data_IF_388313299278
#
_entry.id   IF_388313299278
#
_cell.length_a   1.000
_cell.length_b   1.000
_cell.length_c   1.000
_cell.angle_alpha   90.00
_cell.angle_beta   90.00
_cell.angle_gamma   90.00
#
_symmetry.space_group_name_H-M   'P 1'
#
loop_
_entity.id
_entity.type
_entity.pdbx_description
1 polymer ?
#
# COMPACT_ATOMS: atom_id res chain seq x y z
N UNK A 1 -0.31 13.92 -8.74
CA UNK A 1 0.07 13.72 -7.49
C UNK A 1 -0.47 14.26 -6.88
N UNK A 2 -1.54 12.84 -6.70
CA UNK A 2 -2.48 12.77 -5.80
C UNK A 2 -1.66 13.01 -4.07
N UNK A 3 -0.62 12.04 -4.08
CA UNK A 3 -0.45 12.26 -2.58
C UNK A 3 0.00 13.89 -2.14
N UNK A 4 0.94 14.38 -2.95
CA UNK A 4 1.13 15.90 -2.54
C UNK A 4 -0.39 16.24 -2.94
N UNK A 5 -1.22 16.25 -3.69
CA UNK A 5 -2.32 17.28 -3.56
C UNK A 5 -3.53 16.65 -2.15
N UNK A 6 -3.13 15.54 -1.73
CA UNK A 6 -3.81 15.45 -0.42
C UNK A 6 -3.50 16.08 0.79
N UNK A 7 -2.17 16.20 0.63
CA UNK A 7 -1.58 16.58 2.49
C UNK A 7 -1.14 17.94 1.94
N UNK A 8 -1.03 18.77 0.81
CA UNK A 8 -0.51 20.08 0.79
C UNK A 8 -1.49 21.01 -0.19
N UNK A 9 -2.65 21.06 -0.41
CA UNK A 9 -3.77 21.42 -1.46
C UNK A 9 -3.23 23.13 -1.89
N UNK A 10 -2.42 23.43 -1.09
CA UNK A 10 -1.61 24.48 -1.67
C UNK A 10 0.00 24.57 -2.08
N UNK A 11 0.68 23.99 -1.80
CA UNK A 11 2.15 23.85 -2.56
C UNK A 11 2.41 23.78 -3.99
N UNK A 12 0.95 24.00 -4.75
CA UNK A 12 1.74 24.79 -6.31
C UNK A 12 1.60 25.69 -6.29
N UNK A 13 1.39 26.63 -5.29
CA UNK A 13 1.51 27.82 -5.73
C UNK A 13 2.53 28.67 -4.43
N UNK A 14 3.34 27.84 -3.70
CA UNK A 14 4.39 27.83 -3.22
C UNK A 14 5.67 28.88 -3.39
N UNK A 15 6.24 29.59 -3.36
CA UNK A 15 7.42 30.61 -3.92
C UNK A 15 8.42 29.61 -3.83
N UNK A 16 8.78 28.92 -3.11
CA UNK A 16 9.78 27.99 -2.64
C UNK A 16 9.16 26.98 -3.37
N UNK A 17 8.64 25.97 -3.97
CA UNK A 17 8.31 25.11 -4.94
C UNK A 17 8.09 25.33 -6.14
N UNK A 18 7.60 26.98 -6.64
CA UNK A 18 7.76 27.38 -8.16
C UNK A 18 9.49 27.71 -8.06
N UNK A 19 9.92 27.93 -7.39
CA UNK A 19 11.63 28.44 -7.51
C UNK A 19 12.52 26.82 -8.55
N UNK A 20 13.10 26.72 -9.31
CA UNK A 20 13.62 26.29 -9.42
C UNK A 20 15.32 25.09 -8.88
N UNK A 21 15.82 26.47 -7.93
CA UNK A 21 16.78 26.51 -7.21
C UNK A 21 16.51 26.62 -5.95
N UNK A 22 15.15 26.38 -5.52
CA UNK A 22 15.00 26.21 -4.34
C UNK A 22 13.97 24.57 -3.94
N UNK A 23 13.74 24.33 -5.12
CA UNK A 23 12.98 23.40 -5.05
C UNK A 23 12.94 21.70 -4.45
N UNK A 24 14.56 21.40 -4.68
CA UNK A 24 15.12 20.31 -4.28
C UNK A 24 15.49 20.30 -2.27
N UNK A 25 15.65 21.73 -1.62
CA UNK A 25 15.65 21.89 -0.66
C UNK A 25 14.09 21.74 -0.24
N UNK A 26 13.20 21.94 -0.88
CA UNK A 26 11.89 22.28 -0.42
C UNK A 26 11.11 20.44 -0.20
N UNK A 27 11.52 19.90 -1.38
CA UNK A 27 11.12 18.37 -1.04
C UNK A 27 11.76 18.18 0.54
N UNK A 28 13.00 18.25 0.56
CA UNK A 28 14.06 17.54 1.26
C UNK A 28 13.25 17.89 2.73
N UNK A 29 13.19 19.35 2.85
CA UNK A 29 12.59 19.90 4.31
C UNK A 29 11.00 19.13 4.34
N UNK A 30 10.23 19.46 3.67
CA UNK A 30 8.58 19.35 3.62
C UNK A 30 8.43 17.91 3.49
N UNK A 31 9.16 17.00 2.71
CA UNK A 31 9.43 15.42 3.05
C UNK A 31 8.21 15.13 1.81
N UNK A 32 7.70 15.75 0.77
CA UNK A 32 6.68 16.07 -0.14
C UNK A 32 7.05 15.13 -1.23
N UNK A 33 6.39 14.12 -1.19
CA UNK A 33 6.61 12.91 -2.55
C UNK A 33 5.82 12.84 -3.71
N UNK A 34 6.34 12.92 -4.95
CA UNK A 34 5.68 13.03 -6.00
C UNK A 34 5.12 11.77 -6.92
N UNK A 35 4.34 11.82 -7.15
CA UNK A 35 4.27 10.39 -8.20
C UNK A 35 4.62 10.73 -9.21
N UNK A 36 5.41 9.85 -9.91
CA UNK A 36 5.61 9.62 -11.41
C UNK A 36 4.70 9.56 -12.18
N UNK A 37 4.63 9.86 -13.51
CA UNK A 37 3.90 10.01 -14.60
C UNK A 37 3.21 8.21 -14.80
N UNK A 38 4.08 7.32 -14.73
CA UNK A 38 3.74 5.82 -14.61
C UNK A 38 3.07 5.25 -13.04
N UNK A 39 3.14 6.11 -12.25
CA UNK A 39 2.55 5.49 -10.74
C UNK A 39 1.15 6.34 -11.27
N UNK A 40 0.86 7.70 -11.49
CA UNK A 40 0.01 8.35 -11.86
C UNK A 40 -1.20 7.41 -12.71
N UNK A 41 -0.50 6.66 -13.73
CA UNK A 41 -1.48 5.91 -14.57
C UNK A 41 -1.72 4.51 -13.64
N UNK A 42 -1.01 3.78 -13.27
CA UNK A 42 -1.66 3.23 -12.24
C UNK A 42 -2.50 3.03 -11.64
N UNK A 43 -2.19 4.56 -10.62
CA UNK A 43 -3.61 4.81 -9.76
C UNK A 43 -4.73 5.38 -10.59
N UNK A 44 -4.50 5.63 -11.85
CA UNK A 44 -5.91 6.02 -12.72
C UNK A 44 -6.49 4.90 -12.99
N UNK A 45 -5.60 3.95 -13.68
CA UNK A 45 -5.88 2.03 -14.06
C UNK A 45 -7.16 1.92 -12.48
N UNK A 46 -6.44 1.85 -11.68
CA UNK A 46 -7.70 0.87 -10.37
C UNK A 46 -8.33 1.59 -10.18
N UNK A 47 -8.69 3.24 -10.49
CA UNK A 47 -10.15 4.01 -10.14
C UNK A 47 -10.81 3.32 -11.55
N UNK A 48 -10.39 3.65 -12.73
CA UNK A 48 -11.30 2.98 -13.36
C UNK A 48 -11.64 1.77 -13.28
N UNK A 49 -10.79 0.38 -13.00
CA UNK A 49 -11.33 -0.44 -12.67
C UNK A 49 -11.93 -0.67 -11.83
N UNK A 50 -11.95 -0.24 -10.33
CA UNK A 50 -13.06 0.04 -9.68
C UNK A 50 -14.37 0.42 -10.00
N UNK A 51 -14.59 1.42 -10.45
CA UNK A 51 -16.09 2.15 -11.24
C UNK A 51 -16.47 0.59 -12.51
N UNK A 52 -15.74 0.32 -12.90
CA UNK A 52 -16.28 -0.65 -13.65
C UNK A 52 -16.51 -2.19 -12.71
N UNK A 53 -16.95 -1.90 -11.70
CA UNK A 53 -16.77 -2.94 -10.57
C UNK A 53 -15.65 -4.54 -10.36
N UNK A 54 -14.75 -4.41 -11.01
CA UNK A 54 -13.68 -4.98 -10.95
C UNK A 54 -12.73 -5.07 -9.22
N UNK A 55 -12.38 -6.18 -8.67
CA UNK A 55 -12.03 -6.18 -7.52
C UNK A 55 -10.37 -7.13 -7.59
N UNK A 56 -10.10 -7.04 -8.54
CA UNK A 56 -8.94 -7.55 -8.34
C UNK A 56 -8.06 -7.13 -9.30
N UNK A 57 -6.40 -6.17 -9.17
CA UNK A 57 -5.61 -5.57 -9.97
C UNK A 57 -4.25 -6.43 -9.69
N UNK A 58 -3.53 -6.30 -10.71
CA UNK A 58 -1.81 -6.38 -10.96
C UNK A 58 -1.37 -4.87 -11.13
N UNK A 59 -0.50 -4.52 -10.92
CA UNK A 59 0.77 -3.54 -10.72
C UNK A 59 1.97 -4.39 -11.52
N UNK A 60 2.43 -4.56 -13.20
CA UNK A 60 3.50 -4.60 -13.06
C UNK A 60 4.79 -4.04 -13.29
N UNK A 61 5.88 -3.99 -11.99
CA UNK A 61 6.60 -2.67 -11.48
C UNK A 61 8.22 -3.21 -11.49
N UNK A 62 9.02 -2.85 -12.10
CA UNK A 62 10.24 -3.29 -12.18
C UNK A 62 10.48 -2.53 -10.57
N UNK A 63 11.71 -3.62 -10.32
CA UNK A 63 12.40 -3.24 -8.98
C UNK A 63 12.76 -1.72 -9.10
N UNK A 64 13.18 -0.99 -7.73
CA UNK A 64 13.30 0.34 -7.65
C UNK A 64 12.54 1.55 -8.34
N UNK A 65 11.15 1.23 -8.90
CA UNK A 65 10.66 1.86 -9.62
C UNK A 65 9.79 2.90 -8.82
N UNK A 66 9.61 2.43 -7.22
CA UNK A 66 8.77 3.12 -6.09
C UNK A 66 7.50 2.07 -6.14
N UNK A 67 7.21 0.80 -6.39
CA UNK A 67 6.26 -0.21 -5.42
C UNK A 67 5.74 0.51 -4.05
N UNK A 68 6.24 0.98 -2.95
CA UNK A 68 5.69 0.87 -2.14
C UNK A 68 4.71 2.58 -2.10
N UNK A 69 6.20 3.43 -2.57
CA UNK A 69 4.98 4.67 -2.74
C UNK A 69 3.89 4.45 -3.73
N UNK A 70 3.97 3.51 -4.62
CA UNK A 70 2.58 3.53 -5.41
C UNK A 70 1.32 3.08 -4.92
N UNK A 71 1.98 2.02 -3.83
CA UNK A 71 1.17 0.83 -3.11
C UNK A 71 0.61 1.90 -2.08
N UNK A 72 1.23 3.24 -1.33
CA UNK A 72 0.89 4.60 -0.26
C UNK A 72 0.14 5.47 -0.96
N UNK A 73 0.01 4.98 -1.93
CA UNK A 73 -0.99 6.56 -3.15
C UNK A 73 -2.03 5.33 -2.81
N UNK A 74 -2.40 4.02 -3.59
CA UNK A 74 -3.55 3.24 -3.63
C UNK A 74 -4.26 3.06 -2.09
N UNK A 75 -3.20 3.02 -1.61
CA UNK A 75 -3.81 2.80 0.28
C UNK A 75 -4.76 3.87 0.51
N UNK A 76 -3.64 5.25 0.36
CA UNK A 76 -4.51 6.45 0.63
C UNK A 76 -5.99 6.74 -0.02
N UNK A 77 -5.96 6.56 -1.27
CA UNK A 77 -7.01 6.41 -1.84
C UNK A 77 -8.25 6.00 -1.92
N UNK A 78 -7.93 4.78 -1.57
CA UNK A 78 -9.02 3.85 -0.96
C UNK A 78 -9.73 4.04 0.43
N UNK A 79 -8.62 4.68 1.31
CA UNK A 79 -8.94 4.80 2.54
C UNK A 79 -9.81 6.16 2.95
N UNK A 80 -9.39 7.31 1.90
CA UNK A 80 -10.43 8.76 2.27
C UNK A 80 -11.61 8.37 1.13
N UNK A 81 -11.89 6.92 -0.01
CA UNK A 81 -13.00 7.41 -0.62
C UNK A 81 -13.79 6.37 0.00
N UNK A 82 -13.77 5.65 1.31
CA UNK A 82 -14.48 4.97 2.05
C UNK A 82 -14.18 3.33 1.02
N UNK A 83 -13.95 3.04 0.43
CA UNK A 83 -13.71 1.62 -0.05
C UNK A 83 -12.89 0.78 0.79
N UNK A 84 -12.61 1.28 1.60
CA UNK A 84 -11.59 0.30 2.40
C UNK A 84 -11.94 0.95 3.79
N UNK A 85 -11.68 -0.16 4.51
CA UNK A 85 -11.28 0.65 6.08
C UNK A 85 -10.08 0.27 6.87
N UNK A 86 -9.74 -1.24 6.21
CA UNK A 86 -8.51 -2.03 6.78
C UNK A 86 -7.66 -2.15 5.76
N UNK A 87 -6.87 -2.51 5.47
CA UNK A 87 -5.76 -2.77 4.44
C UNK A 87 -4.36 -3.85 5.04
N UNK A 88 -3.95 -4.97 4.56
CA UNK A 88 -3.27 -6.08 4.87
C UNK A 88 -2.27 -6.09 3.57
N UNK A 89 -1.08 -5.91 4.36
CA UNK A 89 0.05 -5.70 3.18
C UNK A 89 1.06 -6.91 3.61
N UNK A 90 1.24 -7.47 2.50
CA UNK A 90 2.11 -8.72 2.58
C UNK A 90 3.00 -8.40 1.86
N UNK A 91 3.84 -9.09 2.65
CA UNK A 91 5.44 -9.07 2.21
C UNK A 91 6.13 -10.12 1.74
N UNK A 92 7.37 -10.61 1.20
CA UNK A 92 7.75 -11.78 1.39
C UNK A 92 8.12 -12.52 2.48
N UNK A 93 9.43 -11.30 3.27
CA UNK A 93 10.50 -11.64 4.10
C UNK A 93 10.32 -10.55 4.96
N UNK A 94 10.67 -10.96 6.51
CA UNK A 94 10.29 -10.40 8.12
C UNK A 94 10.81 -9.03 7.79
N UNK A 95 11.97 -8.93 7.00
CA UNK A 95 13.38 -8.08 7.18
C UNK A 95 12.41 -6.91 5.84
N UNK A 96 11.45 -7.29 5.26
CA UNK A 96 10.57 -6.15 4.62
C UNK A 96 9.71 -5.06 5.35
N UNK A 97 9.02 -6.24 6.69
CA UNK A 97 8.07 -5.56 7.48
C UNK A 97 8.10 -4.38 7.99
N UNK A 98 9.53 -4.31 8.48
CA UNK A 98 10.27 -2.93 8.77
C UNK A 98 10.53 -2.25 7.82
N UNK A 99 10.69 -2.18 6.94
CA UNK A 99 10.50 -1.48 5.75
C UNK A 99 9.61 -0.71 5.12
N UNK A 100 8.37 -1.84 5.16
CA UNK A 100 7.38 -1.42 4.41
C UNK A 100 6.33 -0.32 5.72
N UNK A 101 6.52 -1.00 6.88
CA UNK A 101 5.94 0.13 8.33
C UNK A 101 6.91 1.17 8.26
N UNK A 102 7.75 1.27 8.05
CA UNK A 102 8.78 2.90 7.72
C UNK A 102 8.19 3.78 6.56
N UNK A 103 8.30 2.99 5.64
CA UNK A 103 7.89 3.70 4.25
C UNK A 103 6.40 4.05 4.66
N UNK A 104 5.57 3.52 5.35
CA UNK A 104 3.81 3.70 5.18
C UNK A 104 3.94 4.93 6.38
N UNK A 105 4.80 4.83 7.88
CA UNK A 105 4.51 5.96 8.15
C UNK A 105 5.39 7.43 8.14
N UNK A 106 6.42 7.15 7.14
CA UNK A 106 6.54 8.38 5.96
C UNK A 106 6.07 8.84 5.24
N UNK A 107 5.15 8.10 4.19
CA UNK A 107 4.17 8.58 3.40
C UNK A 107 2.80 9.01 4.18
N UNK A 108 2.52 8.26 5.12
CA UNK A 108 1.10 8.36 5.52
C UNK A 108 0.60 8.65 6.87
N UNK A 109 1.76 8.86 7.87
CA UNK A 109 1.52 9.05 9.12
C UNK A 109 0.69 9.76 9.64
N UNK A 110 0.59 10.81 9.12
CA UNK A 110 -0.27 12.11 9.31
C UNK A 110 -1.84 11.96 9.16
N UNK A 111 -2.50 10.77 8.22
CA UNK A 111 -4.05 10.40 7.93
C UNK A 111 -4.01 9.09 8.58
N UNK A 112 -3.01 8.40 8.41
CA UNK A 112 -3.46 6.86 8.95
C UNK A 112 -1.89 5.76 10.00
N UNK A 113 -2.68 5.38 10.78
CA UNK A 113 -1.85 4.38 11.42
C UNK A 113 -1.09 2.88 10.51
N UNK A 114 0.37 2.70 10.85
CA UNK A 114 0.59 1.57 10.21
C UNK A 114 1.31 0.91 11.27
N UNK A 115 1.02 -0.70 11.98
CA UNK A 115 1.56 -1.47 12.49
C UNK A 115 2.35 -2.62 12.16
N UNK A 116 2.93 -3.16 12.32
CA UNK A 116 3.60 -5.19 12.05
C UNK A 116 2.48 -5.76 13.09
N UNK A 117 1.83 -6.74 12.81
CA UNK A 117 1.17 -7.61 13.32
C UNK A 117 2.00 -8.40 13.97
N UNK A 118 2.85 -9.10 14.21
CA UNK A 118 3.55 -9.87 15.13
C UNK A 118 3.63 -8.87 16.15
N UNK A 119 4.01 -7.46 16.50
CA UNK A 119 3.87 -6.94 17.12
C UNK A 119 3.26 -5.94 18.20
N UNK A 120 1.69 -6.12 17.62
CA UNK A 120 0.31 -5.34 17.49
C UNK A 120 -1.17 -6.61 17.83
N UNK A 121 -0.44 -7.82 18.22
CA UNK A 121 -1.60 -8.89 17.85
C UNK A 121 -2.88 -8.57 18.63
N UNK A 122 -2.94 -8.23 19.37
CA UNK A 122 -3.98 -7.36 19.97
C UNK A 122 -4.89 -6.40 19.82
N UNK A 123 -3.92 -5.39 19.51
CA UNK A 123 -4.52 -3.60 18.80
C UNK A 123 -4.15 -3.81 17.26
N UNK A 124 -3.95 -4.82 17.02
CA UNK A 124 -3.88 -4.68 14.95
C UNK A 124 -5.45 -3.70 14.42
N UNK A 125 -6.18 -4.00 15.34
CA UNK A 125 -7.56 -3.81 14.72
C UNK A 125 -7.88 -2.36 14.83
N UNK A 126 -7.05 -1.52 15.86
CA UNK A 126 -7.06 0.19 16.06
C UNK A 126 -6.06 1.01 14.64
N UNK A 127 -5.68 -0.06 13.65
CA UNK A 127 -4.59 0.62 12.91
C UNK A 127 -5.55 0.29 11.93
N UNK A 128 -5.55 1.38 10.54
CA UNK A 128 -5.16 1.49 9.03
C UNK A 128 -4.81 0.25 8.33
N UNK A 129 -3.62 0.41 8.13
CA UNK A 129 -2.46 -0.76 7.77
C UNK A 129 -1.75 -1.73 8.82
N UNK A 130 -1.86 -2.94 7.86
CA UNK A 130 -1.24 -4.09 8.97
C UNK A 130 -0.47 -4.81 8.08
N UNK A 131 0.92 -4.84 8.46
CA UNK A 131 2.05 -5.17 7.60
C UNK A 131 2.73 -6.74 8.20
N UNK A 132 2.50 -7.84 7.46
CA UNK A 132 2.81 -9.04 7.83
C UNK A 132 3.68 -10.11 6.56
N UNK A 133 4.25 -10.88 7.13
CA UNK A 133 4.84 -12.06 6.02
C UNK A 133 3.47 -12.80 5.57
N UNK A 134 3.43 -13.64 4.70
CA UNK A 134 2.69 -14.60 4.17
C UNK A 134 2.72 -15.90 4.56
N UNK A 135 3.94 -16.26 4.92
CA UNK A 135 4.35 -17.21 5.77
C UNK A 135 3.50 -17.29 7.46
N UNK A 136 4.37 -15.72 7.64
CA UNK A 136 3.72 -16.10 9.27
C UNK A 136 2.30 -16.40 9.54
N UNK A 137 1.73 -15.86 8.04
CA UNK A 137 -0.18 -16.44 8.16
C UNK A 137 -0.54 -17.90 7.73
N UNK A 138 0.68 -18.26 7.12
CA UNK A 138 0.28 -19.95 6.30
C UNK A 138 0.62 -20.88 7.68
N UNK A 139 1.77 -20.23 8.53
CA UNK A 139 2.24 -21.48 9.62
C UNK A 139 0.87 -21.34 10.60
N UNK A 140 0.49 -22.68 10.46
CA UNK A 140 -0.83 -23.60 11.35
C UNK A 140 -1.94 -22.55 11.12
N UNK A 141 -2.61 -22.27 9.66
CA UNK A 141 -3.02 -21.69 9.67
C UNK A 141 -3.52 -20.50 10.03
N UNK A 142 -2.59 -19.99 10.54
CA UNK A 142 -2.88 -18.85 11.20
C UNK A 142 -3.91 -17.64 10.61
N UNK A 143 -3.62 -17.34 9.81
CA UNK A 143 -4.59 -16.47 9.01
C UNK A 143 -6.39 -16.70 9.40
N UNK A 144 -6.77 -18.33 9.25
CA UNK A 144 -8.23 -18.24 9.50
C UNK A 144 -8.82 -17.84 10.93
N UNK A 145 -7.44 -18.17 11.95
CA UNK A 145 -7.39 -18.71 13.36
C UNK A 145 -7.35 -17.18 13.75
N UNK A 146 -7.06 -16.30 13.28
CA UNK A 146 -6.51 -14.46 13.67
C UNK A 146 -6.96 -13.75 13.19
N UNK A 147 -7.81 -14.34 11.90
CA UNK A 147 -8.75 -12.85 11.38
C UNK A 147 -9.84 -13.77 10.91
N UNK A 148 -10.62 -12.82 10.61
CA UNK A 148 -12.18 -13.33 10.08
C UNK A 148 -12.14 -12.75 8.50
N UNK A 149 -12.63 -13.25 7.28
CA UNK A 149 -12.67 -13.14 5.65
C UNK A 149 -13.19 -11.40 5.44
N UNK A 150 -13.38 -11.08 6.51
CA UNK A 150 -13.79 -9.31 6.33
C UNK A 150 -13.12 -8.05 7.09
N UNK A 151 -11.99 -8.87 7.82
CA UNK A 151 -10.99 -7.87 8.58
C UNK A 151 -10.34 -7.11 7.51
N UNK A 152 -10.27 -7.36 6.63
CA UNK A 152 -9.68 -6.46 5.56
C UNK A 152 -10.21 -6.32 3.95
N UNK A 153 -10.40 -5.37 3.54
CA UNK A 153 -11.13 -4.66 2.63
C UNK A 153 -10.62 -4.83 1.33
N UNK A 154 -9.13 -4.54 1.57
CA UNK A 154 -8.16 -4.24 0.39
C UNK A 154 -6.85 -5.34 0.91
N UNK A 155 -6.40 -6.70 -0.03
CA UNK A 155 -4.98 -7.23 0.38
C UNK A 155 -4.04 -6.24 -0.72
N UNK A 156 -3.07 -5.87 -0.45
CA UNK A 156 -1.87 -6.21 -1.30
C UNK A 156 -0.84 -6.87 -0.90
N UNK A 157 -0.31 -7.73 -2.07
CA UNK A 157 1.03 -8.45 -1.71
C UNK A 157 2.06 -8.19 -2.77
N UNK A 158 3.16 -7.44 -1.92
CA UNK A 158 4.45 -7.41 -2.46
C UNK A 158 5.02 -8.59 -3.40
N UNK A 159 5.30 -8.47 -4.30
CA UNK A 159 6.11 -9.90 -5.46
C UNK A 159 5.13 -10.81 -5.31
N UNK A 160 3.70 -10.17 -5.83
CA UNK A 160 2.86 -11.15 -6.16
C UNK A 160 3.13 -12.50 -7.18
N UNK A 161 3.92 -12.67 -7.98
CA UNK A 161 4.30 -13.60 -8.36
C UNK A 161 4.61 -14.96 -7.30
N UNK A 162 5.41 -14.58 -6.16
CA UNK A 162 5.25 -15.70 -5.14
C UNK A 162 3.83 -15.69 -4.00
N UNK A 163 3.04 -14.91 -4.05
CA UNK A 163 2.08 -15.00 -3.52
C UNK A 163 1.03 -15.59 -3.92
N UNK A 164 0.31 -15.42 -5.36
CA UNK A 164 -0.57 -15.78 -6.24
C UNK A 164 -0.53 -17.89 -6.41
N UNK A 165 0.85 -18.33 -5.98
CA UNK A 165 1.09 -19.71 -6.62
C UNK A 165 1.30 -20.50 -5.48
N UNK A 166 0.49 -21.64 -4.94
CA UNK A 166 0.57 -22.53 -4.18
C UNK A 166 -0.22 -22.16 -3.27
N UNK A 167 0.57 -22.58 -2.10
CA UNK A 167 -0.22 -22.18 -0.36
C UNK A 167 -0.36 -21.14 -0.36
N UNK A 168 0.24 -19.83 -0.72
CA UNK A 168 0.42 -18.47 -0.19
C UNK A 168 -0.96 -17.54 -1.07
N UNK A 169 -1.18 -18.22 -1.92
CA UNK A 169 -2.40 -17.87 -3.14
C UNK A 169 -3.92 -18.31 -1.67
N UNK A 170 -3.78 -18.93 -0.69
CA UNK A 170 -4.86 -19.40 -0.30
C UNK A 170 -5.44 -18.34 1.26
N UNK A 171 -3.74 -17.81 1.65
CA UNK A 171 -3.86 -16.26 2.20
C UNK A 171 -4.79 -15.06 1.66
N UNK A 172 -4.15 -15.12 0.13
CA UNK A 172 -4.62 -14.00 -0.42
C UNK A 172 -5.71 -13.96 -0.37
N UNK A 173 -6.67 -14.95 -0.93
CA UNK A 173 -7.62 -15.52 -1.63
C UNK A 173 -8.70 -15.86 -0.24
N UNK A 174 -8.19 -15.59 0.81
CA UNK A 174 -8.99 -15.79 1.92
C UNK A 174 -10.01 -14.78 2.52
N UNK A 175 -9.35 -13.60 2.33
CA UNK A 175 -10.09 -12.27 2.73
C UNK A 175 -10.80 -11.65 1.25
N UNK A 176 -11.84 -11.20 1.35
CA UNK A 176 -13.36 -10.74 0.89
C UNK A 176 -12.95 -9.56 -0.36
N UNK A 177 -12.09 -9.19 0.23
CA UNK A 177 -11.79 -7.57 0.14
C UNK A 177 -11.10 -7.19 -1.35
N UNK A 178 -10.98 -6.04 -2.03
CA UNK A 178 -9.91 -5.77 -3.04
C UNK A 178 -8.77 -6.46 -2.72
N UNK A 179 -8.24 -6.96 -3.69
CA UNK A 179 -7.12 -7.37 -3.97
C UNK A 179 -5.90 -6.90 -5.37
N UNK A 180 -4.55 -6.30 -5.11
CA UNK A 180 -4.01 -6.12 -5.52
C UNK A 180 -2.39 -6.71 -5.63
N UNK A 181 -2.26 -7.00 -6.61
CA UNK A 181 -0.74 -7.37 -6.79
C UNK A 181 0.45 -6.40 -7.02
N UNK A 182 1.45 -6.31 -6.34
CA UNK A 182 2.55 -6.34 -7.22
C UNK A 182 4.12 -6.92 -7.66
N UNK A 183 4.32 -7.12 -9.15
CA UNK A 183 5.46 -7.66 -8.97
C UNK A 183 6.60 -7.04 -10.03
N UNK A 184 7.76 -7.21 -10.02
CA UNK A 184 8.63 -7.14 -10.96
C UNK A 184 8.56 -8.07 -12.18
N UNK A 185 8.11 -9.42 -12.59
CA UNK A 185 8.23 -10.27 -13.48
C UNK A 185 6.51 -11.12 -13.48
N UNK A 186 5.83 -10.71 -14.43
CA UNK A 186 4.50 -11.41 -14.63
C UNK A 186 5.30 -12.77 -15.06
N UNK A 187 4.26 -13.80 -14.26
CA UNK A 187 4.19 -15.44 -15.38
C UNK A 187 2.97 -15.35 -16.06
#
# INVERSE_FOLDING_TARGET
DYIALTQYPSYATDPEFQNTATRSDFFFRTKVRFLRHYQKKAVKAIQKAVAEKKDRFLFEMATGTGKTLTSAAVIKLFLRTGNTRRVLFLVDRLELEDQAKKAFDEYLRNDYKTVIYKENRDDWRKAEIVVTTVQSLLFNNKFKRSFSPTDFDLVISDEAHRSIGGNARAVFEYFVGYKLGLTATPK
#
